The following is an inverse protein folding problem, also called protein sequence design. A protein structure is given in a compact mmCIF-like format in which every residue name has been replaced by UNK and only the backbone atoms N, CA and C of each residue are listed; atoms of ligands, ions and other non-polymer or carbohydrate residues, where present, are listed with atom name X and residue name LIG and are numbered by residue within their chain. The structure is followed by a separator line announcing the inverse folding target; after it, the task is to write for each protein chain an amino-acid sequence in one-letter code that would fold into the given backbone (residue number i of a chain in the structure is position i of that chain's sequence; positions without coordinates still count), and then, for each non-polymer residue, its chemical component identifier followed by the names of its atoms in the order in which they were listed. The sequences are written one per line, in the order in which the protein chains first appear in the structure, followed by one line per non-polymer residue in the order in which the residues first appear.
data_IF_699888385820
#
_entry.id   IF_699888385820
#
_cell.length_a   1.000
_cell.length_b   1.000
_cell.length_c   1.000
_cell.angle_alpha   90.00
_cell.angle_beta   90.00
_cell.angle_gamma   90.00
#
_symmetry.space_group_name_H-M   'P 1'
#
loop_
_entity.id
_entity.type
_entity.pdbx_description
1 polymer ?
#
# COMPACT_ATOMS: atom_id res chain seq x y z
N UNK A 1 28.80 -15.27 -1.02
CA UNK A 1 28.96 -14.73 0.16
C UNK A 1 30.03 -15.22 0.79
N UNK A 2 31.09 -14.39 1.33
CA UNK A 2 32.26 -14.63 1.77
C UNK A 2 32.51 -14.68 3.15
N UNK A 3 32.95 -15.74 3.47
CA UNK A 3 33.52 -16.09 5.66
C UNK A 3 34.69 -15.75 5.33
N UNK A 4 34.84 -14.53 6.63
CA UNK A 4 36.09 -14.14 6.88
C UNK A 4 36.98 -15.59 7.95
N UNK A 5 35.45 -15.56 8.73
CA UNK A 5 35.56 -16.73 9.96
C UNK A 5 34.57 -17.26 9.85
N UNK A 6 34.74 -18.34 10.67
CA UNK A 6 33.39 -19.17 11.05
C UNK A 6 32.31 -18.23 11.51
N UNK A 7 32.52 -17.18 12.19
CA UNK A 7 31.29 -16.19 12.68
C UNK A 7 31.22 -15.22 11.97
N UNK A 8 32.21 -14.02 11.09
CA UNK A 8 31.74 -13.51 10.03
C UNK A 8 31.88 -13.38 8.96
N UNK A 9 31.21 -12.91 8.46
CA UNK A 9 30.89 -12.99 6.65
C UNK A 9 30.07 -11.45 5.98
N UNK A 10 30.54 -11.28 5.08
CA UNK A 10 30.21 -10.57 4.07
C UNK A 10 29.35 -11.26 2.66
N UNK A 11 28.17 -10.20 2.64
CA UNK A 11 27.15 -10.70 1.49
C UNK A 11 27.03 -9.91 0.45
N UNK A 12 27.06 -9.91 -0.83
CA UNK A 12 26.49 -9.18 -1.65
C UNK A 12 25.26 -9.61 -2.39
N UNK A 13 24.37 -8.55 -2.59
CA UNK A 13 23.25 -9.32 -3.63
C UNK A 13 23.16 -8.35 -4.29
N UNK A 14 22.19 -8.33 -5.97
CA UNK A 14 21.98 -7.95 -6.88
C UNK A 14 20.89 -8.13 -7.63
N UNK A 15 20.09 -7.34 -8.13
CA UNK A 15 18.95 -8.19 -8.68
C UNK A 15 18.34 -7.28 -8.84
N UNK A 16 16.98 -7.37 -10.28
CA UNK A 16 15.97 -6.50 -10.33
C UNK A 16 14.81 -7.68 -11.10
N UNK A 17 13.72 -6.61 -11.23
CA UNK A 17 12.23 -6.81 -12.06
C UNK A 17 12.63 -5.69 -13.16
N UNK A 18 12.49 -6.19 -14.55
CA UNK A 18 12.17 -5.52 -15.42
C UNK A 18 10.76 -6.51 -16.32
N UNK A 19 9.61 -5.51 -16.30
CA UNK A 19 8.26 -5.50 -17.03
C UNK A 19 8.10 -5.04 -18.02
N UNK A 20 7.21 -5.53 -19.03
CA UNK A 20 6.85 -4.76 -20.41
C UNK A 20 5.63 -4.97 -20.59
N UNK A 21 4.98 -3.95 -20.66
CA UNK A 21 3.05 -3.97 -20.94
C UNK A 21 2.93 -3.58 -21.41
N UNK A 22 1.97 -4.13 -22.61
CA UNK A 22 1.13 -3.34 -24.02
C UNK A 22 -0.24 -3.40 -23.01
N UNK A 23 -1.13 -2.36 -23.70
CA UNK A 23 -2.22 -2.57 -23.54
C UNK A 23 -2.56 -2.06 -24.87
N UNK A 24 -3.96 -2.27 -25.67
CA UNK A 24 -5.10 -2.06 -26.30
C UNK A 24 -6.62 -1.60 -25.93
N UNK A 25 -7.00 -0.56 -26.01
CA UNK A 25 -8.33 -0.74 -25.97
C UNK A 25 -8.78 0.27 -27.03
N UNK A 26 -10.04 -0.15 -27.27
CA UNK A 26 -11.03 -0.24 -28.35
C UNK A 26 -12.57 0.10 -27.81
N UNK A 27 -13.21 1.08 -28.44
CA UNK A 27 -14.49 1.88 -28.26
C UNK A 27 -14.41 1.56 -29.35
N UNK A 28 -15.75 0.68 -29.52
CA UNK A 28 -16.24 0.13 -31.43
C UNK A 28 -17.04 1.23 -31.67
N UNK A 29 -17.39 1.89 -33.00
CA UNK A 29 -17.90 2.11 -34.12
C UNK A 29 -19.63 1.73 -33.34
N UNK A 30 -20.56 2.78 -33.19
CA UNK A 30 -21.74 2.67 -32.52
C UNK A 30 -21.71 1.92 -31.14
N UNK A 31 -20.77 2.12 -30.42
CA UNK A 31 -21.12 2.10 -28.86
C UNK A 31 -21.61 3.12 -28.35
N UNK A 32 -23.00 2.58 -27.77
CA UNK A 32 -24.22 3.67 -27.39
C UNK A 32 -23.68 4.53 -26.16
N UNK A 33 -22.85 3.90 -25.59
CA UNK A 33 -22.21 4.67 -24.32
C UNK A 33 -21.30 5.28 -24.32
N UNK A 34 -20.56 5.54 -25.90
CA UNK A 34 -19.35 6.40 -25.83
C UNK A 34 -19.71 7.85 -26.13
N UNK A 35 -19.06 8.83 -25.50
CA UNK A 35 -19.32 10.14 -25.58
C UNK A 35 -19.36 10.65 -27.45
N UNK A 36 -18.86 9.76 -28.24
CA UNK A 36 -18.82 10.05 -29.26
C UNK A 36 -19.32 8.29 -30.55
N UNK A 37 -20.00 8.50 -31.47
CA UNK A 37 -20.85 7.50 -31.65
C UNK A 37 -19.69 6.41 -32.67
N UNK A 38 -18.80 7.60 -33.40
CA UNK A 38 -17.46 7.11 -34.09
C UNK A 38 -16.54 6.09 -33.39
N UNK A 39 -16.49 5.87 -32.21
CA UNK A 39 -15.16 5.24 -31.17
C UNK A 39 -14.23 5.75 -31.26
N UNK A 40 -13.45 5.55 -30.04
CA UNK A 40 -12.09 5.13 -30.15
C UNK A 40 -10.77 4.07 -30.15
N UNK A 41 -9.65 4.48 -30.25
CA UNK A 41 -8.91 3.62 -29.63
C UNK A 41 -7.15 4.00 -29.01
N UNK A 42 -7.15 3.36 -28.15
CA UNK A 42 -5.37 3.90 -27.27
C UNK A 42 -4.38 2.78 -27.41
N UNK A 43 -3.40 3.32 -27.61
CA UNK A 43 -2.51 1.53 -27.59
C UNK A 43 -1.69 2.48 -26.56
N UNK A 44 -1.11 1.88 -25.23
CA UNK A 44 -0.02 2.04 -24.43
C UNK A 44 1.38 0.91 -24.75
N UNK A 45 2.48 0.92 -24.24
CA UNK A 45 3.92 0.39 -24.40
C UNK A 45 4.34 1.06 -22.68
N UNK A 46 4.29 0.49 -21.98
CA UNK A 46 5.19 0.63 -20.91
C UNK A 46 6.12 -0.21 -20.64
N UNK A 47 7.33 0.22 -19.84
CA UNK A 47 8.69 -0.29 -19.72
C UNK A 47 9.14 0.05 -18.38
N UNK A 48 8.72 -0.84 -16.84
CA UNK A 48 9.16 -0.65 -15.37
C UNK A 48 10.58 -1.84 -15.71
N UNK A 49 10.98 -1.13 -14.67
CA UNK A 49 11.93 -1.54 -13.69
C UNK A 49 12.81 -0.83 -12.51
N UNK A 50 12.92 -2.17 -11.59
CA UNK A 50 13.50 -2.02 -10.53
C UNK A 50 14.58 -2.71 -10.44
N UNK A 51 15.98 -2.20 -9.75
CA UNK A 51 17.18 -2.69 -9.63
C UNK A 51 17.46 -2.76 -8.21
N UNK A 52 17.70 -3.53 -7.64
CA UNK A 52 18.53 -3.92 -5.98
C UNK A 52 19.58 -4.30 -5.87
N UNK A 53 20.12 -3.71 -5.09
CA UNK A 53 21.31 -3.64 -4.96
C UNK A 53 21.74 -4.06 -3.27
N UNK A 54 22.88 -4.71 -2.36
CA UNK A 54 22.85 -4.92 -1.09
C UNK A 54 23.92 -5.28 -0.69
N UNK A 55 24.28 -4.80 0.47
CA UNK A 55 25.61 -5.29 1.02
C UNK A 55 25.32 -5.94 2.30
N UNK A 56 25.80 -6.81 2.59
CA UNK A 56 25.73 -6.80 4.87
C UNK A 56 27.17 -7.37 4.99
N UNK A 57 27.74 -6.80 6.51
CA UNK A 57 28.14 -7.54 7.20
C UNK A 57 27.68 -8.27 8.06
N UNK A 58 27.99 -9.26 8.38
CA UNK A 58 26.90 -10.00 9.72
C UNK A 58 28.16 -10.93 10.20
N UNK A 59 27.63 -11.01 11.44
CA UNK A 59 28.06 -11.94 12.85
C UNK A 59 26.98 -13.21 13.32
N UNK A 60 27.64 -14.37 13.65
CA UNK A 60 27.14 -15.20 14.25
C UNK A 60 28.02 -16.09 15.02
N UNK A 61 27.37 -15.91 16.36
CA UNK A 61 28.02 -17.43 17.30
C UNK A 61 27.25 -17.70 18.37
N UNK A 62 27.48 -18.61 19.23
CA UNK A 62 27.03 -19.47 20.06
C UNK A 62 27.80 -19.47 20.94
N UNK A 63 27.34 -18.94 22.52
CA UNK A 63 28.63 -18.75 24.13
C UNK A 63 27.65 -20.26 24.38
N UNK A 64 28.65 -20.73 25.04
CA UNK A 64 28.80 -20.93 26.63
C UNK A 64 27.53 -22.73 26.12
N UNK A 65 28.54 -23.42 25.48
CA UNK A 65 27.79 -24.45 24.25
C UNK A 65 26.21 -24.45 24.46
N UNK A 66 26.23 -24.00 23.10
CA UNK A 66 24.35 -23.51 22.79
C UNK A 66 23.12 -22.16 24.13
N UNK A 67 23.69 -22.32 25.10
CA UNK A 67 23.34 -21.33 26.07
C UNK A 67 22.49 -19.77 25.40
N UNK A 68 23.48 -19.66 24.93
CA UNK A 68 23.22 -17.92 24.53
C UNK A 68 24.02 -18.23 22.52
N UNK A 69 23.20 -17.77 21.74
CA UNK A 69 23.07 -17.51 20.49
C UNK A 69 22.93 -16.14 19.97
N UNK A 70 23.66 -15.68 19.02
CA UNK A 70 23.71 -14.08 19.02
C UNK A 70 23.65 -14.38 17.39
N UNK A 71 22.55 -13.65 16.41
CA UNK A 71 23.12 -13.37 14.85
C UNK A 71 22.61 -12.02 14.64
N UNK A 72 23.90 -11.30 14.04
CA UNK A 72 23.84 -9.90 14.41
C UNK A 72 24.33 -9.32 12.54
N UNK A 73 23.49 -8.39 11.99
CA UNK A 73 24.13 -8.08 10.82
C UNK A 73 23.73 -6.24 10.63
N UNK A 74 24.61 -6.01 9.80
CA UNK A 74 24.37 -4.59 9.22
C UNK A 74 24.36 -4.34 7.96
N UNK A 75 23.43 -3.65 7.15
CA UNK A 75 23.64 -3.89 5.66
C UNK A 75 23.12 -1.88 5.20
N UNK A 76 23.44 -2.10 4.15
CA UNK A 76 23.13 -0.94 3.24
C UNK A 76 22.29 -1.96 1.97
N UNK A 77 21.23 -1.27 1.58
CA UNK A 77 20.69 -1.19 0.01
C UNK A 77 20.54 0.02 -1.07
N UNK A 78 20.93 0.05 -2.10
CA UNK A 78 20.02 0.94 -2.78
C UNK A 78 19.10 0.43 -4.17
N UNK A 79 18.23 1.06 -3.97
CA UNK A 79 16.95 0.59 -4.73
C UNK A 79 16.71 1.48 -5.49
N UNK A 80 17.02 1.45 -7.04
CA UNK A 80 16.49 2.13 -8.12
C UNK A 80 15.31 1.39 -8.80
N UNK A 81 14.39 2.38 -9.17
CA UNK A 81 12.91 2.23 -9.68
C UNK A 81 13.00 3.43 -10.94
N UNK A 82 12.40 2.53 -12.13
CA UNK A 82 11.88 3.87 -13.26
C UNK A 82 10.86 3.23 -14.17
N UNK A 83 10.27 4.02 -14.47
CA UNK A 83 9.17 3.44 -15.81
C UNK A 83 9.13 4.30 -16.79
N UNK A 84 9.37 4.20 -18.36
CA UNK A 84 9.13 4.46 -19.41
C UNK A 84 8.17 4.16 -19.93
N UNK A 85 6.96 5.29 -20.30
CA UNK A 85 5.59 5.72 -20.94
C UNK A 85 5.10 5.82 -22.07
N UNK A 86 5.16 5.18 -23.23
CA UNK A 86 4.43 6.07 -24.49
C UNK A 86 2.89 5.60 -24.80
N UNK A 87 2.08 6.36 -24.94
CA UNK A 87 0.52 5.88 -25.34
C UNK A 87 0.55 7.05 -26.79
N UNK A 88 -0.72 6.38 -27.40
CA UNK A 88 -0.68 7.29 -28.47
C UNK A 88 -2.47 6.95 -28.59
N UNK A 89 -3.32 7.91 -28.66
CA UNK A 89 -5.00 8.01 -28.87
C UNK A 89 -5.04 8.49 -30.15
N UNK A 90 -6.25 7.99 -30.75
CA UNK A 90 -7.29 7.90 -32.07
C UNK A 90 -8.72 7.90 -31.54
N UNK A 91 -9.31 9.48 -32.25
CA UNK A 91 -10.40 9.93 -31.84
C UNK A 91 -11.59 9.86 -33.20
N UNK A 92 -12.22 9.63 -33.09
CA UNK A 92 -13.27 9.27 -34.02
C UNK A 92 -12.79 7.91 -35.55
N UNK A 93 -13.41 6.99 -35.32
CA UNK A 93 -12.76 6.41 -36.80
C UNK A 93 -13.70 6.66 -37.88
N UNK A 94 -12.61 6.90 -39.36
CA UNK A 94 -13.40 7.24 -40.09
C UNK A 94 -14.61 6.30 -41.13
N UNK A 95 -13.94 4.98 -40.86
CA UNK A 95 -14.13 3.99 -41.50
C UNK A 95 -14.56 3.08 -40.39
N UNK A 96 -16.09 2.57 -40.24
CA UNK A 96 -16.63 1.73 -39.30
C UNK A 96 -15.56 0.15 -39.71
N UNK A 97 -15.62 -0.24 -38.11
CA UNK A 97 -14.89 -1.75 -38.07
C UNK A 97 -13.83 -1.69 -38.42
N UNK A 98 -12.82 -0.50 -38.60
CA UNK A 98 -11.26 -0.52 -39.13
C UNK A 98 -10.68 -0.24 -37.96
N UNK A 99 -10.28 -0.68 -36.62
CA UNK A 99 -9.96 -0.13 -35.51
C UNK A 99 -8.90 0.09 -35.42
N UNK A 100 -7.99 1.31 -36.16
CA UNK A 100 -6.54 1.71 -35.59
C UNK A 100 -6.59 3.32 -36.17
N UNK A 101 -5.34 3.25 -35.33
CA UNK A 101 -5.03 4.92 -34.83
C UNK A 101 -5.15 5.71 -35.95
N UNK A 102 -4.39 5.05 -37.39
CA UNK A 102 -4.67 5.13 -38.60
C UNK A 102 -6.06 6.05 -39.22
N UNK A 103 -6.82 5.01 -39.03
CA UNK A 103 -8.17 5.49 -39.58
C UNK A 103 -8.92 6.14 -38.32
N UNK A 104 -8.46 7.14 -37.84
CA UNK A 104 -9.31 8.09 -36.62
C UNK A 104 -9.13 9.33 -36.97
N UNK A 105 -9.65 10.51 -36.77
CA UNK A 105 -9.82 12.16 -37.33
C UNK A 105 -8.62 12.39 -36.19
N UNK A 106 -8.60 12.64 -35.32
CA UNK A 106 -7.76 12.98 -34.58
C UNK A 106 -7.08 12.09 -34.06
N UNK A 107 -5.84 12.63 -33.45
CA UNK A 107 -4.66 11.49 -32.96
C UNK A 107 -3.87 12.60 -31.90
N UNK A 108 -3.42 11.74 -30.77
CA UNK A 108 -2.73 11.99 -29.72
C UNK A 108 -1.75 11.49 -29.48
N UNK A 109 -0.05 11.49 -28.96
CA UNK A 109 0.80 10.97 -28.20
C UNK A 109 0.99 11.39 -27.34
N UNK A 110 1.74 10.60 -26.32
CA UNK A 110 2.09 10.81 -25.35
C UNK A 110 3.87 10.17 -24.76
N UNK A 111 4.54 10.82 -23.94
CA UNK A 111 5.52 10.16 -23.52
C UNK A 111 5.87 10.75 -22.25
N UNK A 112 6.12 9.37 -21.03
CA UNK A 112 6.08 9.74 -19.41
C UNK A 112 7.30 9.05 -18.94
N UNK A 113 8.38 9.59 -18.17
CA UNK A 113 9.19 9.19 -17.32
C UNK A 113 9.44 8.76 -16.08
N UNK A 114 9.56 7.88 -14.93
CA UNK A 114 9.44 8.64 -13.76
C UNK A 114 10.80 7.78 -13.41
N UNK A 115 11.54 8.16 -12.11
CA UNK A 115 12.87 7.82 -11.88
C UNK A 115 12.59 8.30 -10.28
N UNK A 116 13.03 6.71 -9.22
CA UNK A 116 13.06 7.65 -7.63
C UNK A 116 14.29 6.50 -7.60
N UNK A 117 14.97 6.71 -6.43
CA UNK A 117 15.89 5.91 -5.94
C UNK A 117 15.48 5.96 -4.08
N UNK A 118 15.89 4.99 -3.53
CA UNK A 118 15.96 4.77 -1.90
C UNK A 118 17.06 4.30 -1.76
N UNK A 119 18.02 5.05 -0.83
CA UNK A 119 18.92 4.37 -0.17
C UNK A 119 18.91 4.03 1.06
N UNK A 120 18.87 3.02 2.14
CA UNK A 120 18.80 2.64 3.15
C UNK A 120 20.09 1.70 4.16
N UNK A 121 20.17 2.09 5.20
CA UNK A 121 21.41 1.76 6.37
C UNK A 121 19.88 0.82 7.09
N UNK A 122 20.54 -0.69 7.48
CA UNK A 122 19.63 -1.39 8.01
C UNK A 122 20.79 -2.54 9.06
N UNK A 123 19.91 -3.10 10.18
CA UNK A 123 20.49 -3.90 10.81
C UNK A 123 19.45 -4.62 10.92
N UNK A 124 19.72 -5.62 11.88
CA UNK A 124 19.16 -6.66 12.82
C UNK A 124 20.08 -7.32 13.95
N UNK A 125 19.49 -7.67 15.10
CA UNK A 125 20.25 -8.76 15.94
C UNK A 125 18.85 -9.73 16.56
N UNK A 126 19.29 -10.27 16.42
CA UNK A 126 18.34 -11.93 17.00
C UNK A 126 19.56 -12.11 18.06
N UNK A 127 19.08 -12.61 19.41
CA UNK A 127 19.56 -13.01 20.40
C UNK A 127 18.84 -14.35 20.96
N UNK A 128 18.98 -15.57 21.36
CA UNK A 128 18.68 -16.54 22.49
C UNK A 128 19.52 -17.55 23.41
N UNK A 129 18.16 -17.05 24.31
CA UNK A 129 19.18 -18.13 25.83
C UNK A 129 18.22 -19.20 26.00
N UNK A 130 18.91 -20.35 25.89
CA UNK A 130 18.55 -21.82 25.87
C UNK A 130 17.39 -22.29 24.80
N UNK A 131 17.32 -22.03 23.81
CA UNK A 131 16.11 -21.71 22.46
C UNK A 131 14.84 -21.91 23.29
N UNK A 132 14.92 -20.74 24.32
CA UNK A 132 13.66 -20.38 25.14
C UNK A 132 13.11 -19.05 25.22
N UNK A 133 14.31 -18.22 24.71
CA UNK A 133 13.58 -17.00 25.10
C UNK A 133 14.19 -16.29 23.65
N UNK A 134 13.44 -15.74 22.87
CA UNK A 134 14.48 -15.05 21.76
C UNK A 134 14.06 -13.36 21.82
N UNK A 135 14.79 -12.37 21.57
CA UNK A 135 14.77 -11.24 21.54
C UNK A 135 15.25 -10.74 20.19
N UNK A 136 14.33 -10.01 19.03
CA UNK A 136 15.04 -9.36 17.89
C UNK A 136 14.66 -8.43 17.91
N UNK A 137 15.73 -7.54 17.83
CA UNK A 137 16.26 -5.80 17.52
C UNK A 137 16.30 -5.78 16.01
N UNK A 138 15.78 -4.84 15.46
CA UNK A 138 15.49 -4.56 13.62
C UNK A 138 15.69 -2.70 13.96
N UNK A 139 16.62 -2.31 12.95
CA UNK A 139 16.47 -0.41 12.82
C UNK A 139 17.06 -0.40 11.16
N UNK A 140 16.38 -0.10 10.56
CA UNK A 140 16.36 0.38 9.19
C UNK A 140 16.01 2.03 9.25
N UNK A 141 16.76 2.54 8.17
CA UNK A 141 16.70 4.31 7.55
C UNK A 141 16.60 4.74 6.13
N UNK A 142 15.30 4.80 5.96
CA UNK A 142 15.28 4.72 4.36
C UNK A 142 16.03 6.45 4.36
N UNK A 143 16.40 7.38 2.89
CA UNK A 143 16.34 8.39 2.41
C UNK A 143 15.64 8.11 0.87
N UNK A 144 14.69 9.06 0.76
CA UNK A 144 13.82 8.81 -0.50
C UNK A 144 14.38 10.26 -1.23
N UNK A 145 14.42 9.40 -2.54
CA UNK A 145 14.58 10.92 -3.67
C UNK A 145 13.61 11.75 -3.91
N UNK A 146 12.31 10.73 -3.96
CA UNK A 146 11.04 11.44 -3.95
C UNK A 146 10.61 12.75 -2.90
N UNK A 147 11.12 12.29 -1.95
CA UNK A 147 11.07 13.33 -0.68
C UNK A 147 12.30 14.29 -0.86
N UNK A 148 13.02 14.35 -1.30
CA UNK A 148 14.35 15.49 -1.94
C UNK A 148 13.69 16.32 -2.84
N UNK A 149 13.78 17.45 -2.17
CA UNK A 149 13.73 19.12 -3.41
C UNK A 149 14.14 20.12 -2.45
N UNK A 150 14.60 20.91 -3.40
CA UNK A 150 15.66 22.44 -2.96
C UNK A 150 14.26 23.15 -2.18
N UNK A 151 15.28 23.67 -1.24
CA UNK A 151 14.34 24.36 -0.23
C UNK A 151 13.12 23.92 0.64
N UNK A 152 13.26 22.07 0.78
CA UNK A 152 12.51 21.48 1.71
C UNK A 152 13.10 21.73 2.87
N UNK A 153 12.24 21.90 4.40
CA UNK A 153 12.50 22.10 5.48
C UNK A 153 11.98 20.66 6.38
N UNK A 154 11.49 19.83 5.94
CA UNK A 154 11.36 18.31 6.25
C UNK A 154 12.10 17.48 5.60
N UNK A 155 12.13 16.02 6.87
CA UNK A 155 12.98 15.15 6.59
C UNK A 155 12.70 14.49 5.21
N UNK A 156 13.75 13.68 4.79
CA UNK A 156 13.38 13.09 3.52
C UNK A 156 13.72 11.47 3.63
N UNK A 157 13.67 11.17 5.04
CA UNK A 157 14.49 9.96 5.43
C UNK A 157 13.30 9.91 6.68
N UNK A 158 13.27 8.44 7.15
CA UNK A 158 12.59 7.94 8.21
C UNK A 158 13.30 6.87 8.27
N UNK A 159 13.48 6.76 9.86
CA UNK A 159 13.66 5.40 10.81
C UNK A 159 13.22 4.56 11.62
N UNK A 160 13.13 3.49 11.15
CA UNK A 160 12.02 2.15 11.11
C UNK A 160 12.45 1.36 12.31
N UNK A 161 12.95 1.16 14.08
CA UNK A 161 12.69 0.47 14.78
C UNK A 161 12.16 -0.55 14.71
N UNK A 162 12.45 -1.61 15.13
CA UNK A 162 11.53 -2.65 15.72
C UNK A 162 11.83 -3.70 16.89
N UNK A 163 11.30 -4.30 17.98
CA UNK A 163 11.53 -4.60 19.25
C UNK A 163 10.65 -6.74 19.07
N UNK A 164 10.86 -7.85 18.56
CA UNK A 164 10.44 -8.29 18.45
C UNK A 164 10.85 -9.65 19.88
N UNK A 165 9.77 -10.11 20.84
CA UNK A 165 9.81 -11.37 22.33
C UNK A 165 9.50 -12.60 21.72
N UNK A 166 9.96 -13.74 21.54
CA UNK A 166 9.67 -14.68 21.76
C UNK A 166 9.82 -15.63 23.06
N UNK A 167 8.83 -16.46 23.45
CA UNK A 167 8.97 -17.07 24.91
C UNK A 167 8.52 -18.38 24.58
N UNK A 168 9.42 -19.61 24.47
CA UNK A 168 8.99 -20.80 24.09
C UNK A 168 8.78 -21.42 26.11
N UNK A 169 7.35 -21.69 26.61
CA UNK A 169 7.27 -21.71 27.85
C UNK A 169 7.43 -22.87 27.87
N UNK A 170 7.03 -24.14 26.99
CA UNK A 170 7.59 -25.40 27.10
C UNK A 170 8.74 -25.55 27.61
N UNK A 171 9.67 -25.21 26.72
CA UNK A 171 11.37 -25.07 27.29
C UNK A 171 11.41 -24.93 28.76
N UNK A 172 10.99 -23.47 29.56
CA UNK A 172 11.14 -23.64 30.68
C UNK A 172 10.35 -24.64 31.47
N UNK A 173 9.05 -24.93 31.40
CA UNK A 173 8.19 -26.02 32.83
C UNK A 173 8.18 -26.97 31.72
N UNK A 174 7.98 -27.63 32.67
CA UNK A 174 7.12 -29.67 32.07
C UNK A 174 5.93 -29.12 31.67
N UNK A 175 5.45 -29.71 30.87
CA UNK A 175 3.98 -29.60 29.98
C UNK A 175 3.68 -30.94 30.42
N UNK A 176 2.06 -30.72 30.44
CA UNK A 176 1.30 -32.32 30.22
C UNK A 176 1.52 -32.90 28.79
N UNK A 177 1.26 -34.50 28.96
CA UNK A 177 1.35 -34.73 27.57
C UNK A 177 0.56 -34.16 26.58
N UNK A 178 -0.67 -34.22 26.89
CA UNK A 178 -1.46 -33.64 26.17
C UNK A 178 -1.70 -32.19 25.48
N UNK A 179 -0.88 -31.37 26.44
CA UNK A 179 -0.32 -30.23 25.84
C UNK A 179 1.47 -29.74 25.48
N UNK A 180 1.85 -30.35 24.93
CA UNK A 180 3.77 -30.46 24.70
C UNK A 180 3.83 -29.50 23.82
N UNK A 181 3.33 -28.21 23.64
CA UNK A 181 4.17 -27.03 23.03
C UNK A 181 3.14 -25.64 23.50
N UNK A 182 3.73 -24.87 24.02
CA UNK A 182 3.04 -23.16 24.14
C UNK A 182 4.35 -22.53 23.56
N UNK A 183 4.19 -21.41 22.87
CA UNK A 183 4.86 -20.22 22.55
C UNK A 183 4.05 -18.67 22.53
N UNK A 184 4.97 -18.05 23.31
CA UNK A 184 4.03 -16.45 23.56
C UNK A 184 4.84 -15.52 22.96
N UNK A 185 4.19 -14.69 21.76
CA UNK A 185 5.05 -13.51 21.22
C UNK A 185 4.74 -12.33 21.53
N UNK A 186 5.08 -11.63 21.67
CA UNK A 186 4.94 -10.15 21.35
C UNK A 186 6.00 -9.34 20.41
N UNK A 187 5.57 -8.13 19.41
CA UNK A 187 6.48 -7.37 19.11
C UNK A 187 5.45 -5.68 19.06
N UNK A 188 6.61 -5.39 19.20
CA UNK A 188 6.35 -3.65 18.14
C UNK A 188 7.20 -3.10 17.36
N UNK A 189 6.95 -2.23 16.44
CA UNK A 189 7.43 -2.33 15.10
C UNK A 189 6.99 -0.53 14.71
N UNK A 190 7.71 -0.25 14.00
CA UNK A 190 7.06 1.09 13.15
C UNK A 190 7.93 0.95 11.84
N UNK A 191 7.03 1.13 10.67
CA UNK A 191 6.90 1.42 9.22
C UNK A 191 6.42 2.79 8.60
N UNK A 192 6.99 2.58 7.46
CA UNK A 192 6.97 4.19 6.85
C UNK A 192 7.05 3.71 5.49
N UNK A 193 6.33 5.22 4.78
CA UNK A 193 6.32 4.88 3.00
C UNK A 193 6.67 6.52 2.58
N UNK A 194 7.29 6.71 1.41
CA UNK A 194 7.36 7.85 0.70
C UNK A 194 6.21 7.84 -0.46
N UNK A 195 5.79 9.32 -1.01
CA UNK A 195 5.16 9.19 -1.96
C UNK A 195 5.50 9.07 -3.53
N UNK A 196 5.17 9.22 -4.61
CA UNK A 196 6.06 8.82 -5.77
C UNK A 196 6.89 10.04 -6.23
N UNK A 197 7.60 9.77 -7.08
CA UNK A 197 8.60 11.12 -7.90
C UNK A 197 7.44 12.10 -8.27
N UNK A 198 8.60 13.23 -8.31
CA UNK A 198 8.14 14.21 -9.32
C UNK A 198 6.76 15.35 -7.95
N UNK A 199 6.59 14.66 -6.99
CA UNK A 199 5.25 15.62 -6.15
C UNK A 199 5.45 16.45 -5.54
N UNK A 200 6.70 16.87 -5.05
CA UNK A 200 6.88 18.26 -3.91
C UNK A 200 7.11 19.75 -4.81
N UNK A 201 7.33 19.29 -6.23
CA UNK A 201 7.61 20.93 -6.93
C UNK A 201 6.09 21.34 -8.25
N UNK A 202 5.91 21.96 -8.42
CA UNK A 202 4.89 22.74 -8.94
C UNK A 202 5.83 22.26 -11.06
N UNK A 203 4.70 22.10 -11.45
CA UNK A 203 5.01 21.43 -12.50
C UNK A 203 4.48 22.72 -13.69
N UNK A 204 4.94 22.40 -15.15
CA UNK A 204 4.36 23.36 -15.68
C UNK A 204 4.08 22.47 -17.29
N UNK A 205 2.58 22.59 -17.82
CA UNK A 205 2.12 21.75 -18.83
C UNK A 205 2.62 23.05 -20.29
N UNK A 206 2.82 22.11 -21.28
CA UNK A 206 2.67 22.99 -22.41
C UNK A 206 1.69 23.09 -23.23
N UNK A 207 0.97 24.33 -23.72
CA UNK A 207 -0.47 24.25 -24.48
C UNK A 207 -0.04 24.34 -25.91
N UNK A 208 -0.92 24.45 -26.75
CA UNK A 208 -1.00 24.58 -28.12
C UNK A 208 -0.02 26.05 -28.56
N UNK A 209 0.65 25.91 -29.44
CA UNK A 209 1.55 26.72 -29.86
C UNK A 209 0.64 28.02 -30.46
N UNK A 210 0.97 29.34 -29.44
CA UNK A 210 0.21 30.82 -30.02
C UNK A 210 0.67 31.43 -30.99
N UNK A 211 0.73 31.27 -32.80
CA UNK A 211 1.51 32.17 -33.57
C UNK A 211 3.13 31.36 -33.38
N UNK A 212 3.27 30.55 -32.99
CA UNK A 212 4.53 29.49 -32.92
C UNK A 212 5.12 29.98 -32.07
N UNK A 213 5.03 30.62 -30.86
CA UNK A 213 5.62 30.02 -29.31
C UNK A 213 4.69 29.49 -28.41
N UNK A 214 5.85 29.18 -28.02
CA UNK A 214 5.30 28.00 -26.85
C UNK A 214 4.56 28.81 -26.05
N UNK A 215 3.04 28.23 -25.71
CA UNK A 215 2.36 28.72 -24.09
C UNK A 215 2.47 27.45 -23.52
N UNK A 216 3.03 28.03 -22.02
CA UNK A 216 2.68 27.20 -21.01
C UNK A 216 1.77 27.87 -19.79
N UNK A 217 1.71 27.06 -19.00
CA UNK A 217 0.01 27.07 -17.90
C UNK A 217 1.31 25.87 -16.91
N UNK A 218 0.76 26.60 -15.39
CA UNK A 218 0.81 25.90 -14.24
C UNK A 218 0.12 25.07 -14.11
N UNK A 219 0.55 23.61 -13.72
CA UNK A 219 -1.02 22.39 -13.75
C UNK A 219 -1.24 22.70 -12.13
N UNK A 220 -2.60 23.37 -12.63
CA UNK A 220 -3.16 23.27 -11.44
C UNK A 220 -4.20 22.54 -11.07
N UNK A 221 -3.58 21.16 -11.61
CA UNK A 221 -4.51 20.20 -10.61
C UNK A 221 -4.76 19.58 -9.05
N UNK A 222 -3.42 19.85 -8.08
CA UNK A 222 -2.82 19.59 -7.52
C UNK A 222 -1.80 20.50 -6.90
N UNK A 223 -2.11 21.60 -5.71
CA UNK A 223 -0.71 22.29 -5.14
C UNK A 223 -0.15 21.17 -4.52
N UNK A 224 1.05 20.96 -4.93
CA UNK A 224 2.43 20.46 -4.00
C UNK A 224 2.89 20.86 -2.68
N UNK A 225 3.02 20.10 -2.24
CA UNK A 225 3.80 20.55 -0.46
C UNK A 225 5.00 20.21 -0.14
N UNK A 226 6.37 21.04 -0.59
CA UNK A 226 7.59 21.42 -0.24
C UNK A 226 7.95 20.12 1.25
N UNK A 227 6.43 20.53 2.03
CA UNK A 227 6.71 19.67 3.53
C UNK A 227 6.85 18.54 3.85
N UNK A 228 6.12 17.87 2.88
CA UNK A 228 5.58 16.59 3.09
C UNK A 228 6.31 15.61 3.88
N UNK A 229 5.89 14.65 4.68
CA UNK A 229 6.83 14.24 5.31
C UNK A 229 6.76 12.34 4.79
N UNK A 230 7.52 10.98 5.37
CA UNK A 230 7.12 9.69 5.48
C UNK A 230 5.98 10.04 6.17
N UNK A 231 4.83 8.90 5.47
CA UNK A 231 3.73 8.30 6.70
C UNK A 231 4.40 7.27 7.59
N UNK A 232 3.88 7.51 8.90
CA UNK A 232 4.11 6.47 9.73
C UNK A 232 3.33 5.53 10.13
N UNK A 233 3.50 4.26 10.45
CA UNK A 233 2.31 2.85 10.97
C UNK A 233 3.64 2.50 12.13
N UNK A 234 2.62 2.55 13.00
CA UNK A 234 3.34 1.85 14.16
C UNK A 234 2.37 0.91 14.76
N UNK A 235 2.77 -0.38 14.93
CA UNK A 235 2.12 -1.42 15.72
C UNK A 235 2.77 -2.32 16.61
N UNK A 236 1.49 -2.70 16.96
CA UNK A 236 1.50 -3.30 18.02
C UNK A 236 1.41 -4.80 18.25
N UNK A 237 1.90 -6.20 18.48
CA UNK A 237 1.10 -7.51 18.04
C UNK A 237 1.18 -8.30 19.69
N UNK A 238 0.35 -9.31 19.75
CA UNK A 238 0.50 -9.92 20.82
C UNK A 238 0.14 -11.58 19.98
N UNK A 239 0.37 -12.37 20.74
CA UNK A 239 -0.15 -13.84 20.46
C UNK A 239 0.64 -15.11 21.15
N UNK A 240 0.10 -16.67 20.65
CA UNK A 240 0.45 -17.46 21.22
C UNK A 240 0.45 -18.69 19.80
N UNK A 241 1.59 -19.02 20.29
CA UNK A 241 1.16 -20.73 19.67
C UNK A 241 1.11 -21.70 20.58
N UNK A 242 0.14 -23.09 20.41
CA UNK A 242 -0.09 -23.69 20.89
C UNK A 242 -0.49 -25.15 20.00
N UNK A 243 0.07 -26.39 20.32
CA UNK A 243 0.32 -27.58 19.94
C UNK A 243 -0.41 -28.54 21.35
N UNK A 244 -1.29 -29.60 20.60
CA UNK A 244 -1.99 -30.50 21.63
C UNK A 244 -1.83 -32.09 21.14
N UNK A 245 -1.88 -33.06 21.64
CA UNK A 245 -2.16 -33.92 21.54
C UNK A 245 -1.10 -34.54 20.74
N UNK A 246 0.08 -34.88 20.87
CA UNK A 246 1.04 -34.86 20.46
C UNK A 246 0.96 -34.00 18.57
N UNK A 247 0.85 -32.46 18.64
CA UNK A 247 0.46 -32.01 17.56
C UNK A 247 -0.31 -32.57 16.52
N UNK A 248 -1.27 -33.12 16.82
CA UNK A 248 -2.23 -33.53 16.16
C UNK A 248 -3.38 -32.08 16.07
N UNK A 249 -3.44 -31.07 17.08
CA UNK A 249 -4.14 -30.07 17.21
C UNK A 249 -3.40 -28.67 16.86
N UNK A 250 -3.53 -27.78 16.31
CA UNK A 250 -2.78 -26.26 16.69
C UNK A 250 -3.33 -25.56 16.75
N UNK A 251 -3.22 -24.44 17.77
CA UNK A 251 -3.84 -22.71 17.55
C UNK A 251 -2.72 -22.09 17.47
N UNK A 252 -2.61 -21.31 16.63
CA UNK A 252 -2.30 -19.91 16.37
C UNK A 252 -3.50 -18.59 16.42
N UNK A 253 -3.04 -17.91 17.23
CA UNK A 253 -3.93 -16.61 17.69
C UNK A 253 -2.46 -15.19 17.75
N UNK A 254 -3.17 -14.25 17.26
CA UNK A 254 -2.46 -12.74 17.17
C UNK A 254 -3.88 -11.86 17.29
N UNK A 255 -3.46 -10.98 18.03
CA UNK A 255 -4.26 -9.92 18.43
C UNK A 255 -2.95 -8.39 17.82
N UNK A 256 -3.53 -7.41 17.15
CA UNK A 256 -2.83 -6.34 16.31
C UNK A 256 -3.58 -5.04 16.64
N UNK A 257 -2.76 -4.27 16.90
CA UNK A 257 -3.24 -2.87 16.64
C UNK A 257 -2.01 -2.07 16.24
N UNK A 258 -2.76 -1.11 15.06
CA UNK A 258 -2.22 -0.56 14.50
C UNK A 258 -2.31 0.86 14.17
N UNK A 259 -1.25 1.83 14.32
CA UNK A 259 -1.95 3.14 13.90
C UNK A 259 -0.70 4.20 12.93
N UNK A 260 -1.38 4.06 12.04
CA UNK A 260 -1.35 5.00 10.75
C UNK A 260 -1.51 6.44 10.57
N UNK A 261 -0.38 7.57 10.89
CA UNK A 261 0.03 8.57 10.82
C UNK A 261 0.20 9.29 9.62
N UNK A 262 0.18 10.27 9.20
CA UNK A 262 0.71 11.33 8.04
C UNK A 262 0.53 10.88 6.58
N UNK A 263 -0.79 9.90 6.19
CA UNK A 263 -0.63 9.65 5.39
C UNK A 263 -0.74 11.04 4.42
N UNK A 264 -0.19 10.75 3.16
CA UNK A 264 -0.26 11.79 2.31
C UNK A 264 -1.68 11.46 1.33
N UNK A 265 -2.44 12.81 1.13
CA UNK A 265 -3.64 12.67 0.32
C UNK A 265 -3.89 14.11 -0.44
N UNK A 266 -4.26 13.67 -1.53
CA UNK A 266 -5.03 14.89 -2.02
C UNK A 266 -6.42 15.35 -1.64
N UNK A 267 -5.95 16.21 -0.70
CA UNK A 267 -7.25 16.93 -0.07
C UNK A 267 -8.31 18.04 -1.26
N UNK A 268 -9.59 17.98 -1.76
CA UNK A 268 -10.16 18.69 -2.04
C UNK A 268 -10.24 19.97 -1.85
N UNK A 269 -9.78 20.88 -2.45
CA UNK A 269 -10.48 22.71 -2.16
C UNK A 269 -10.87 23.73 -2.88
N UNK A 270 -10.95 24.60 -2.45
CA UNK A 270 -12.13 25.59 -3.52
C UNK A 270 -11.50 26.01 -4.59
N UNK A 271 -12.28 25.71 -5.89
CA UNK A 271 -11.24 25.87 -6.88
C UNK A 271 -11.31 27.74 -7.20
N UNK A 272 -11.39 28.51 -6.35
CA UNK A 272 -11.35 29.83 -6.43
C UNK A 272 -10.23 30.04 -5.86
N UNK A 273 -9.42 28.94 -5.66
CA UNK A 273 -7.81 29.32 -5.36
C UNK A 273 -6.87 29.08 -6.84
N UNK A 274 -7.52 28.81 -7.55
CA UNK A 274 -7.23 28.42 -8.83
C UNK A 274 -6.66 27.04 -8.93
N UNK A 275 -7.08 26.22 -8.16
CA UNK A 275 -6.53 24.68 -7.88
C UNK A 275 -7.85 23.87 -7.50
N UNK A 276 -7.59 22.22 -7.95
CA UNK A 276 -8.65 21.39 -7.62
C UNK A 276 -8.05 20.78 -6.22
N UNK A 277 -6.97 20.41 -5.96
CA UNK A 277 -6.80 19.66 -4.51
C UNK A 277 -5.36 20.46 -4.11
N UNK A 278 -5.47 19.92 -2.34
CA UNK A 278 -3.72 20.65 -2.09
C UNK A 278 -3.38 19.00 -1.51
N UNK A 279 -1.99 18.66 -1.92
CA UNK A 279 -1.26 17.66 -1.32
C UNK A 279 -0.41 17.77 0.13
N UNK A 280 -1.41 16.63 1.04
CA UNK A 280 -1.00 17.19 2.78
C UNK A 280 -0.77 15.71 3.21
N UNK A 281 0.25 16.09 4.11
CA UNK A 281 0.31 14.77 5.62
C UNK A 281 -1.05 14.60 6.43
N UNK A 282 -2.01 13.94 6.48
CA UNK A 282 -3.02 13.51 6.89
C UNK A 282 -3.20 12.39 7.44
N UNK A 283 -4.57 12.74 8.21
CA UNK A 283 -5.59 11.57 9.05
C UNK A 283 -4.07 10.68 10.19
N UNK A 284 -4.75 10.30 11.28
CA UNK A 284 -4.61 8.88 11.82
C UNK A 284 -5.66 8.41 11.46
N UNK A 285 -5.14 6.56 11.14
CA UNK A 285 -6.00 5.84 11.57
C UNK A 285 -5.52 4.79 11.65
N UNK A 286 -6.86 4.34 13.05
CA UNK A 286 -6.63 2.99 13.98
C UNK A 286 -6.94 1.68 13.12
N UNK A 287 -6.35 0.40 13.13
CA UNK A 287 -6.86 -0.27 12.40
C UNK A 287 -6.50 -1.83 13.69
N UNK A 288 -7.36 -2.41 14.19
CA UNK A 288 -7.11 -3.55 15.04
C UNK A 288 -7.89 -4.84 14.75
N UNK A 289 -7.32 -5.76 15.10
CA UNK A 289 -8.06 -7.39 14.81
C UNK A 289 -7.56 -8.59 15.38
N UNK A 290 -8.15 -9.81 15.02
CA UNK A 290 -7.39 -10.97 15.68
C UNK A 290 -7.02 -11.44 14.27
N UNK A 291 -6.35 -12.43 14.03
CA UNK A 291 -6.26 -13.86 13.44
C UNK A 291 -5.73 -14.75 13.94
N UNK A 292 -6.88 -16.08 13.48
CA UNK A 292 -6.82 -17.25 14.00
C UNK A 292 -5.82 -18.08 13.54
N UNK A 293 -5.71 -19.08 13.51
CA UNK A 293 -5.41 -20.41 12.52
C UNK A 293 -5.41 -21.57 13.26
N UNK A 294 -6.36 -22.43 13.06
CA UNK A 294 -6.67 -23.54 13.59
C UNK A 294 -6.23 -24.80 12.95
N UNK A 295 -5.04 -25.59 12.89
CA UNK A 295 -4.92 -26.89 12.56
C UNK A 295 -5.27 -28.31 13.04
N UNK A 296 -5.53 -28.98 12.26
CA UNK A 296 -5.67 -30.61 12.84
C UNK A 296 -5.74 -31.80 11.98
N UNK A 297 -5.37 -32.95 12.50
CA UNK A 297 -5.40 -34.17 12.06
C UNK A 297 -6.35 -35.37 12.94
N UNK A 298 -7.70 -34.71 12.66
CA UNK A 298 -8.53 -35.37 13.45
C UNK A 298 -8.57 -36.90 13.34
N UNK A 299 -8.40 -37.42 11.76
CA UNK A 299 -7.89 -39.22 11.52
C UNK A 299 -6.01 -39.17 11.23
N UNK A 300 -5.86 -39.96 11.66
CA UNK A 300 -4.43 -40.84 11.45
C UNK A 300 -4.16 -42.16 11.62
N UNK A 301 -4.13 -42.73 10.48
CA UNK A 301 -4.07 -44.40 10.68
C UNK A 301 -3.19 -44.50 10.00
N UNK A 302 -2.71 -45.77 9.56
CA UNK A 302 -1.61 -46.57 8.77
C UNK A 302 -2.17 -46.52 7.16
N UNK A 303 -3.96 -46.21 6.89
CA UNK A 303 -3.98 -46.36 5.37
C UNK A 303 -4.85 -44.62 5.20
N UNK A 304 -5.32 -44.09 6.09
CA UNK A 304 -5.96 -42.79 5.84
C UNK A 304 -5.36 -41.80 6.94
N UNK A 305 -5.20 -40.39 5.84
CA UNK A 305 -4.71 -39.09 7.01
C UNK A 305 -5.80 -38.00 6.58
N UNK A 306 -6.41 -37.28 7.06
CA UNK A 306 -7.13 -35.99 7.22
C UNK A 306 -6.69 -34.99 8.06
N UNK A 307 -5.59 -33.85 7.22
CA UNK A 307 -5.63 -32.95 7.98
C UNK A 307 -6.53 -31.96 7.15
N UNK A 308 -6.81 -30.69 8.75
CA UNK A 308 -7.38 -29.79 8.15
C UNK A 308 -7.26 -28.69 8.64
N UNK A 309 -7.27 -27.35 8.19
CA UNK A 309 -7.02 -26.11 8.84
C UNK A 309 -8.37 -24.83 8.46
N UNK A 310 -8.58 -24.19 9.47
CA UNK A 310 -9.29 -22.76 9.22
C UNK A 310 -8.38 -21.63 9.54
N UNK A 311 -8.48 -20.79 8.85
CA UNK A 311 -8.20 -19.45 9.10
C UNK A 311 -9.57 -18.25 9.51
N UNK A 312 -9.01 -17.06 10.52
CA UNK A 312 -10.30 -16.67 11.02
C UNK A 312 -9.93 -14.88 10.85
N UNK A 313 -9.56 -13.85 10.33
CA UNK A 313 -9.43 -12.68 10.41
C UNK A 313 -10.25 -12.22 10.60
N UNK A 314 -10.47 -11.36 11.53
CA UNK A 314 -10.88 -9.73 11.93
C UNK A 314 -10.39 -8.94 11.89
N UNK A 315 -11.28 -7.67 10.95
CA UNK A 315 -10.21 -5.99 11.02
C UNK A 315 -10.96 -5.06 11.32
N UNK A 316 -10.81 -4.20 12.23
CA UNK A 316 -11.28 -2.90 12.49
C UNK A 316 -10.47 -1.57 12.39
N UNK A 317 -10.99 -0.88 10.87
CA UNK A 317 -10.29 0.77 10.76
C UNK A 317 -10.96 1.29 11.46
N UNK A 318 -10.51 2.75 11.72
CA UNK A 318 -11.15 3.92 12.21
C UNK A 318 -10.38 4.66 12.04
N UNK A 319 -10.70 6.06 11.59
CA UNK A 319 -10.59 7.26 11.27
C UNK A 319 -10.21 8.12 12.41
N UNK A 320 -9.01 8.20 13.70
CA UNK A 320 -9.33 9.18 14.64
C UNK A 320 -9.06 10.23 14.33
N UNK A 321 -8.61 11.28 13.44
CA UNK A 321 -8.28 12.52 13.34
C UNK A 321 -7.82 12.66 11.48
N UNK A 322 -8.73 13.27 10.55
CA UNK A 322 -7.66 14.05 9.25
C UNK A 322 -6.97 14.50 9.23
N UNK A 323 -7.25 16.37 9.54
CA UNK A 323 -6.98 17.50 10.00
C UNK A 323 -7.66 18.23 10.93
N UNK A 324 -7.30 19.28 11.66
CA UNK A 324 -7.39 20.08 12.49
C UNK A 324 -8.88 20.71 12.32
N UNK A 325 -9.22 21.01 11.04
CA UNK A 325 -9.91 21.59 10.98
C UNK A 325 -10.92 20.98 9.91
N UNK A 326 -10.41 19.47 9.41
CA UNK A 326 -11.70 18.97 8.34
C UNK A 326 -11.59 17.44 9.06
N UNK A 327 -13.21 17.24 9.20
CA UNK A 327 -13.66 16.11 9.69
C UNK A 327 -14.03 15.32 8.74
N UNK A 328 -14.41 15.52 7.84
CA UNK A 328 -14.73 14.63 6.69
C UNK A 328 -14.05 15.09 5.32
N UNK A 329 -14.23 14.34 3.89
CA UNK A 329 -13.65 14.63 2.79
C UNK A 329 -14.15 13.99 1.97
N UNK A 330 -14.09 13.85 0.47
CA UNK A 330 -13.99 12.97 -0.54
C UNK A 330 -13.29 12.50 -1.05
N UNK A 331 -12.69 11.24 -1.13
CA UNK A 331 -11.41 10.37 -1.11
C UNK A 331 -12.05 10.21 -2.88
N UNK A 332 -13.13 9.86 -3.30
CA UNK A 332 -13.56 9.30 -4.89
C UNK A 332 -14.91 9.23 -4.97
N UNK A 333 -15.00 9.56 -6.53
CA UNK A 333 -16.35 9.09 -6.82
C UNK A 333 -16.35 8.42 -7.91
N UNK A 334 -17.22 7.24 -7.47
CA UNK A 334 -17.69 6.10 -8.54
C UNK A 334 -19.01 6.90 -9.83
N UNK A 335 -18.37 6.77 -10.84
CA UNK A 335 -19.28 6.97 -11.84
C UNK A 335 -19.66 8.71 -12.05
N UNK A 336 -18.80 9.73 -12.55
CA UNK A 336 -19.40 10.82 -13.03
C UNK A 336 -20.08 10.37 -14.60
N UNK A 337 -21.21 11.32 -14.27
CA UNK A 337 -21.97 11.24 -15.60
C UNK A 337 -23.24 10.62 -15.80
N UNK A 338 -24.44 11.13 -15.78
CA UNK A 338 -25.17 11.09 -16.34
C UNK A 338 -26.53 11.45 -14.85
N UNK A 339 -26.69 12.99 -14.41
CA UNK A 339 -27.76 13.44 -13.53
C UNK A 339 -29.13 12.92 -14.52
N UNK A 340 -28.68 12.43 -15.34
CA UNK A 340 -30.03 11.71 -16.17
C UNK A 340 -30.43 10.17 -16.22
N UNK A 341 -29.73 9.58 -15.34
CA UNK A 341 -30.30 8.32 -14.94
C UNK A 341 -30.58 8.28 -13.64
N UNK A 342 -31.40 8.39 -13.07
CA UNK A 342 -31.56 8.15 -11.83
C UNK A 342 -31.00 7.21 -11.25
N UNK A 343 -30.10 6.99 -11.23
CA UNK A 343 -29.00 6.39 -10.31
C UNK A 343 -27.92 7.26 -9.75
N UNK A 344 -28.19 8.31 -8.72
CA UNK A 344 -26.96 9.13 -8.27
C UNK A 344 -25.75 8.15 -7.87
N UNK A 345 -24.75 8.82 -8.26
CA UNK A 345 -23.58 8.92 -8.04
C UNK A 345 -22.86 8.12 -6.67
N UNK A 346 -21.86 7.17 -6.56
CA UNK A 346 -21.59 6.92 -4.96
C UNK A 346 -20.58 7.58 -4.75
N UNK A 347 -19.93 7.73 -3.90
CA UNK A 347 -19.08 8.43 -3.11
C UNK A 347 -18.38 7.77 -2.33
N UNK A 348 -16.79 7.64 -2.13
CA UNK A 348 -16.21 7.23 -0.70
C UNK A 348 -15.62 8.56 -0.35
N UNK A 349 -15.99 8.12 1.36
CA UNK A 349 -15.56 9.16 1.72
C UNK A 349 -14.81 8.54 2.83
N UNK A 350 -13.70 9.72 3.46
CA UNK A 350 -13.18 9.73 5.13
C UNK A 350 -14.05 10.38 5.82
N UNK A 351 -14.11 10.21 7.30
CA UNK A 351 -14.85 10.45 7.73
C UNK A 351 -14.19 10.22 9.17
N UNK A 352 -13.95 11.36 10.26
CA UNK A 352 -13.38 10.86 11.49
C UNK A 352 -14.66 10.04 12.36
N UNK A 353 -14.02 9.24 13.45
CA UNK A 353 -14.95 7.96 13.79
C UNK A 353 -15.49 6.87 12.98
N UNK A 354 -15.50 7.13 11.72
CA UNK A 354 -15.85 6.17 10.76
C UNK A 354 -15.00 5.05 10.29
N UNK A 355 -15.36 4.06 9.70
CA UNK A 355 -14.51 2.89 9.07
C UNK A 355 -13.80 3.66 7.99
N UNK A 356 -12.06 3.48 7.24
CA UNK A 356 -11.83 4.06 6.26
C UNK A 356 -12.90 3.28 4.62
N UNK A 357 -12.80 4.76 4.26
CA UNK A 357 -13.76 4.57 3.13
C UNK A 357 -14.97 3.70 2.69
N UNK A 358 -15.81 5.14 3.68
CA UNK A 358 -17.10 4.64 3.87
C UNK A 358 -18.21 5.32 2.65
N UNK A 359 -18.83 4.15 1.89
CA UNK A 359 -20.06 4.72 0.47
C UNK A 359 -20.56 5.63 1.52
N UNK A 360 -21.07 6.38 0.42
CA UNK A 360 -22.29 7.36 0.89
C UNK A 360 -22.54 7.20 -1.14
N UNK A 361 -24.45 7.05 -0.56
CA UNK A 361 -24.86 7.13 -2.39
C UNK A 361 -26.34 8.21 -1.55
N UNK A 362 -26.77 8.14 -3.21
CA UNK A 362 -28.54 8.73 -2.86
C UNK A 362 -29.38 7.56 -2.66
N UNK A 363 -30.36 8.24 -1.77
CA UNK A 363 -31.57 6.68 -1.86
C UNK A 363 -32.81 7.45 -1.56
N UNK A 364 -33.34 7.07 -1.73
CA UNK A 364 -35.17 7.06 -2.23
C UNK A 364 -35.17 7.79 -0.43
N UNK A 365 -36.13 9.12 0.17
CA UNK A 365 -36.55 9.69 0.97
C UNK A 365 -37.56 8.74 1.44
N UNK A 366 -38.08 8.64 3.05
CA UNK A 366 -39.13 7.61 3.51
C UNK A 366 -39.70 8.08 4.13
N UNK A 367 -40.68 8.30 4.92
CA UNK A 367 -41.41 8.63 5.77
C UNK A 367 -41.22 8.02 7.42
N UNK A 368 -41.71 8.36 8.23
CA UNK A 368 -41.54 7.46 9.97
C UNK A 368 -41.59 6.41 9.67
N UNK A 369 -42.72 5.97 8.65
CA UNK A 369 -42.90 4.48 8.98
C UNK A 369 -41.86 3.65 7.86
N UNK A 370 -40.80 4.23 7.30
CA UNK A 370 -39.71 3.38 6.14
C UNK A 370 -40.71 3.20 5.09
N UNK A 371 -41.61 3.85 4.36
CA UNK A 371 -42.62 3.41 3.01
C UNK A 371 -41.51 5.00 2.35
N UNK A 372 -41.40 4.68 1.11
CA UNK A 372 -40.62 5.78 0.08
C UNK A 372 -41.72 6.47 -0.57
N UNK A 373 -41.23 7.99 -0.08
CA UNK A 373 -42.02 9.31 -0.17
C UNK A 373 -42.24 9.55 -1.79
N UNK A 374 -43.38 10.17 -2.69
CA UNK A 374 -43.79 10.51 -3.80
C UNK A 374 -43.61 11.87 -3.65
N UNK A 375 -43.62 12.20 -4.86
CA UNK A 375 -44.12 13.58 -5.50
C UNK A 375 -44.33 13.40 -6.92
N UNK A 376 -45.20 14.23 -7.31
CA UNK A 376 -45.71 14.03 -8.54
C UNK A 376 -45.71 12.71 -9.12
N UNK A 377 -45.79 11.38 -8.47
CA UNK A 377 -45.95 10.33 -9.19
C UNK A 377 -44.42 9.75 -9.55
N UNK A 378 -43.61 10.55 -8.92
CA UNK A 378 -41.84 9.90 -9.16
C UNK A 378 -41.44 10.03 -7.27
N UNK A 379 -40.23 8.92 -6.83
CA UNK A 379 -39.85 8.53 -5.82
C UNK A 379 -38.61 9.47 -5.37
N UNK A 380 -39.43 10.50 -4.35
CA UNK A 380 -38.40 11.36 -3.80
C UNK A 380 -36.96 10.77 -3.35
N UNK A 381 -36.06 11.87 -3.78
CA UNK A 381 -34.51 11.68 -3.25
C UNK A 381 -34.01 12.30 -2.17
#
# INVERSE_FOLDING_TARGET
QYNFTPNWYLRGRAGGDMINRRAENVTPWGTARGAVKEGNISNSAEYHGEFNTEAIAGYTNSFKDGLVSVDAFIGWNTMASWSDATSSYGDQFVVPGFNTINNTKTKSGGHSTSESYINSLFGQAEMSYKSMIYLTLTGRNDWFSALSYKGKTSPNHIFYPSVGLGFILSEAIQMPSWFPYLKLRGSWAQSGGAVGAYQLGLTYSYADAYRKYPVGSIDNGTIPNLNLKPLTSISYEGGFEARFFNNRFGIDFTYYVRNTKDDIVNAGISTASGYGNVKINAGKVNNHGIELLLTGTPILSSHFRWDTSFNFAYNKSEIKRITDDVTEFELAKSRTGHDSDNCGPAWIYQQVGQPYGIIRGVTFKRNDKGEIMYENGLPMK
#
